data_IF_420083041200
#
_entry.id   IF_420083041200
#
_cell.length_a   1.000
_cell.length_b   1.000
_cell.length_c   1.000
_cell.angle_alpha   90.00
_cell.angle_beta   90.00
_cell.angle_gamma   90.00
#
_symmetry.space_group_name_H-M   'P 1'
#
loop_
_entity.id
_entity.type
_entity.pdbx_description
1 polymer ?
#
# COMPACT_ATOMS: atom_id res chain seq x y z
N UNK A 1 4.04 -1.07 25.05
CA UNK A 1 4.99 -1.09 24.16
C UNK A 1 4.66 -2.41 23.18
N UNK A 2 4.37 -1.79 21.92
CA UNK A 2 3.60 -2.53 20.41
C UNK A 2 4.43 -3.94 20.53
N UNK A 3 3.91 -4.76 19.74
CA UNK A 3 4.59 -5.90 19.64
C UNK A 3 5.21 -5.80 18.56
N UNK A 4 5.13 -4.48 17.37
CA UNK A 4 6.19 -4.31 16.74
C UNK A 4 7.00 -3.30 16.39
N UNK A 5 7.16 -2.95 17.77
CA UNK A 5 8.32 -2.34 18.31
C UNK A 5 9.55 -2.56 17.72
N UNK A 6 10.58 -3.79 18.53
CA UNK A 6 11.67 -4.02 17.84
C UNK A 6 11.84 -3.51 16.39
N UNK A 7 11.10 -3.56 15.37
CA UNK A 7 11.49 -3.71 13.83
C UNK A 7 12.52 -1.71 13.67
N UNK A 8 12.03 -0.66 14.25
CA UNK A 8 12.22 0.17 14.52
C UNK A 8 13.45 0.67 15.60
N UNK A 9 13.44 -0.07 16.50
CA UNK A 9 14.13 0.58 17.96
C UNK A 9 15.59 0.77 17.85
N UNK A 10 16.13 -0.18 17.06
CA UNK A 10 17.80 -0.18 16.42
C UNK A 10 17.86 1.76 15.71
N UNK A 11 16.64 1.90 15.27
CA UNK A 11 17.04 3.37 14.72
C UNK A 11 16.86 4.68 15.70
N UNK A 12 15.96 4.19 16.64
CA UNK A 12 15.74 5.33 17.66
C UNK A 12 16.72 5.67 18.42
N UNK A 13 16.58 7.80 18.34
CA UNK A 13 17.83 8.02 18.55
C UNK A 13 18.56 8.55 17.59
N UNK A 14 18.93 7.74 16.14
CA UNK A 14 19.56 8.43 15.00
C UNK A 14 19.15 9.67 14.42
N UNK A 15 19.87 10.65 14.49
CA UNK A 15 19.51 12.25 14.04
C UNK A 15 18.86 12.27 12.26
N UNK A 16 18.94 11.20 11.58
CA UNK A 16 18.36 10.78 10.15
C UNK A 16 17.17 9.90 10.49
N UNK A 17 16.36 9.58 11.56
CA UNK A 17 15.23 9.08 11.84
C UNK A 17 14.64 9.44 12.48
N UNK A 18 13.41 9.71 11.76
CA UNK A 18 12.30 10.28 12.63
C UNK A 18 11.14 9.37 12.55
N UNK A 19 10.86 8.57 13.93
CA UNK A 19 9.62 7.54 14.07
C UNK A 19 8.69 8.82 14.44
N UNK A 20 7.27 8.92 13.50
CA UNK A 20 6.21 9.53 14.24
C UNK A 20 5.31 9.06 14.01
N UNK A 21 4.13 8.30 15.31
CA UNK A 21 3.15 7.47 15.37
C UNK A 21 1.75 8.02 14.80
N UNK A 22 1.05 7.88 13.62
CA UNK A 22 -0.11 7.60 13.22
C UNK A 22 -0.61 6.69 12.67
N UNK A 23 -1.80 7.19 12.15
CA UNK A 23 -2.76 6.11 11.45
C UNK A 23 -3.36 6.56 9.83
N UNK A 24 -2.82 6.01 8.91
CA UNK A 24 -3.23 6.54 7.67
C UNK A 24 -4.98 6.63 7.67
N UNK A 25 -5.81 5.91 8.31
CA UNK A 25 -7.52 6.38 7.78
C UNK A 25 -7.92 7.46 9.24
N UNK A 26 -6.88 8.04 10.01
CA UNK A 26 -7.75 8.88 10.83
C UNK A 26 -6.69 10.16 11.00
N UNK A 27 -5.14 10.84 10.45
CA UNK A 27 -4.57 11.36 10.64
C UNK A 27 -4.45 12.07 9.16
N UNK A 28 -5.81 12.82 8.58
CA UNK A 28 -5.74 12.81 7.19
C UNK A 28 -4.56 14.12 7.01
N UNK A 29 -4.60 15.00 7.45
CA UNK A 29 -4.28 16.66 7.76
C UNK A 29 -2.55 16.24 7.81
N UNK A 30 -2.32 15.32 9.28
CA UNK A 30 -0.69 15.55 9.08
C UNK A 30 -0.49 14.37 8.08
N UNK A 31 -0.47 13.41 7.42
CA UNK A 31 -0.23 13.03 6.40
C UNK A 31 0.11 13.91 5.16
N UNK A 32 -1.22 14.51 4.91
CA UNK A 32 -0.74 15.75 3.91
C UNK A 32 0.50 16.56 4.14
N UNK A 33 0.33 16.69 5.94
CA UNK A 33 1.55 17.56 6.05
C UNK A 33 3.20 17.10 5.88
N UNK A 34 3.50 15.60 6.21
CA UNK A 34 4.27 14.82 5.73
C UNK A 34 4.92 14.51 4.33
N UNK A 35 3.31 14.33 3.74
CA UNK A 35 3.91 14.60 2.24
C UNK A 35 4.43 15.71 1.31
N UNK A 36 3.60 16.85 2.03
CA UNK A 36 4.15 17.98 1.60
C UNK A 36 5.63 18.34 1.83
N UNK A 37 6.26 17.79 3.22
CA UNK A 37 7.29 18.11 3.85
C UNK A 37 8.62 17.57 3.23
N UNK A 38 8.31 16.27 2.70
CA UNK A 38 8.85 14.83 2.31
C UNK A 38 9.51 14.91 0.41
N UNK A 39 10.49 14.29 0.10
CA UNK A 39 10.44 14.48 -1.19
C UNK A 39 9.74 12.91 -1.97
N UNK A 40 10.47 11.98 -1.61
CA UNK A 40 9.91 10.83 -1.75
C UNK A 40 8.88 10.20 -1.18
N UNK A 41 7.72 9.61 -1.55
CA UNK A 41 6.69 8.85 -0.62
C UNK A 41 6.61 7.57 -1.04
N UNK A 42 7.07 6.87 0.00
CA UNK A 42 6.30 5.06 0.13
C UNK A 42 5.18 4.50 1.00
N UNK A 43 4.18 4.57 0.31
CA UNK A 43 3.29 4.15 1.36
C UNK A 43 3.03 2.69 1.43
N UNK A 44 3.42 2.11 2.37
CA UNK A 44 3.43 0.89 2.80
C UNK A 44 2.59 0.21 3.35
N UNK A 45 1.45 0.38 3.81
CA UNK A 45 0.01 0.52 4.40
C UNK A 45 -0.70 -0.36 3.59
N UNK A 46 -1.18 -1.89 3.53
CA UNK A 46 -1.96 -2.76 3.33
C UNK A 46 -2.40 -3.67 3.55
N UNK A 47 -3.32 -4.69 3.57
CA UNK A 47 -3.70 -5.91 4.03
C UNK A 47 -3.60 -7.03 2.96
N UNK A 48 -2.11 -7.31 3.42
CA UNK A 48 -1.82 -8.49 2.62
C UNK A 48 -1.79 -10.03 2.64
N UNK A 49 -2.78 -10.28 3.53
CA UNK A 49 -2.72 -11.80 4.17
C UNK A 49 -3.72 -11.97 3.04
N UNK A 50 -3.81 -13.45 2.59
CA UNK A 50 -4.77 -13.63 1.84
C UNK A 50 -6.00 -14.27 2.15
N UNK A 51 -6.51 -14.54 3.27
CA UNK A 51 -7.76 -15.07 4.12
C UNK A 51 -8.34 -13.89 4.68
N UNK A 52 -7.56 -12.59 4.78
CA UNK A 52 -8.21 -11.66 4.59
C UNK A 52 -9.67 -10.99 3.53
N UNK A 53 -8.59 -11.21 2.52
CA UNK A 53 -9.13 -10.90 0.79
C UNK A 53 -10.81 -11.64 0.87
N UNK A 54 -10.65 -12.93 1.16
CA UNK A 54 -11.91 -13.73 1.65
C UNK A 54 -12.69 -13.03 2.69
N UNK A 55 -12.48 -13.08 4.05
CA UNK A 55 -13.08 -12.68 5.27
C UNK A 55 -14.06 -11.36 5.54
N UNK A 56 -12.98 -10.26 4.66
CA UNK A 56 -13.16 -9.05 4.86
C UNK A 56 -13.26 -7.98 3.39
N UNK A 57 -13.36 -8.55 2.56
CA UNK A 57 -12.92 -8.06 0.71
C UNK A 57 -13.04 -6.30 1.03
N UNK A 58 -14.39 -6.10 1.67
CA UNK A 58 -14.47 -4.35 1.62
C UNK A 58 -13.31 -3.59 2.52
N UNK A 59 -13.01 -4.17 3.52
CA UNK A 59 -11.74 -3.82 3.90
C UNK A 59 -10.81 -3.70 3.56
N UNK A 60 -10.06 -4.68 3.15
CA UNK A 60 -8.84 -4.77 1.96
C UNK A 60 -8.71 -3.61 0.81
N UNK A 61 -10.49 -3.75 0.34
CA UNK A 61 -10.33 -2.46 -0.55
C UNK A 61 -9.96 -1.80 0.18
N UNK A 62 -11.19 -0.63 0.91
CA UNK A 62 -11.21 0.57 1.79
C UNK A 62 -10.03 0.95 1.70
N UNK A 63 -8.74 0.19 2.79
CA UNK A 63 -7.52 0.52 3.15
C UNK A 63 -6.39 0.38 1.92
N UNK A 64 -6.29 -0.63 1.10
CA UNK A 64 -5.42 -1.17 0.05
C UNK A 64 -5.66 0.44 -0.91
N UNK A 65 -6.94 0.62 -1.45
CA UNK A 65 -7.30 1.04 -2.58
C UNK A 65 -7.54 2.49 -2.04
N UNK A 66 -8.82 3.20 -1.53
CA UNK A 66 -9.34 4.39 -0.51
C UNK A 66 -8.47 5.36 0.27
N UNK A 67 -7.53 4.54 0.65
CA UNK A 67 -6.93 5.75 1.71
C UNK A 67 -5.52 5.60 0.61
N UNK A 68 -5.14 4.64 0.56
CA UNK A 68 -3.67 4.80 -0.32
C UNK A 68 -4.13 5.76 -1.83
N UNK A 69 -5.33 5.87 -2.61
CA UNK A 69 -5.58 7.18 -3.11
C UNK A 69 -5.86 8.81 -2.61
N UNK A 70 -6.08 8.97 -1.69
CA UNK A 70 -5.25 10.46 -1.12
C UNK A 70 -3.86 10.75 -0.46
N UNK A 71 -3.75 9.42 -0.57
CA UNK A 71 -2.18 9.86 -0.86
C UNK A 71 -1.19 9.86 -1.91
N UNK A 72 -1.69 9.24 -3.31
CA UNK A 72 -1.42 9.39 -4.59
C UNK A 72 -1.95 10.76 -4.78
N UNK A 73 -3.22 11.10 -4.89
CA UNK A 73 -3.51 12.95 -4.68
C UNK A 73 -2.99 13.82 -4.13
N UNK A 74 -2.49 13.53 -3.12
CA UNK A 74 -1.33 14.39 -2.56
C UNK A 74 -0.16 14.23 -2.98
N UNK A 75 0.38 13.57 -3.13
CA UNK A 75 2.06 13.18 -4.20
C UNK A 75 1.96 14.16 -5.35
N UNK A 76 0.32 14.25 -6.32
CA UNK A 76 0.37 14.49 -7.25
C UNK A 76 0.31 16.18 -7.10
N UNK A 77 -0.62 16.86 -5.84
CA UNK A 77 -1.12 17.91 -5.67
C UNK A 77 0.54 18.57 -5.26
N UNK A 78 1.53 18.13 -4.75
CA UNK A 78 2.87 18.87 -4.36
C UNK A 78 4.04 18.25 -4.87
N UNK A 79 3.60 18.03 -6.30
CA UNK A 79 4.56 16.92 -6.99
C UNK A 79 5.56 16.33 -6.51
N UNK A 80 5.30 15.47 -5.26
CA UNK A 80 6.49 14.57 -5.27
C UNK A 80 6.39 13.47 -5.70
N UNK A 81 7.64 12.67 -5.41
CA UNK A 81 7.97 10.84 -6.01
C UNK A 81 7.03 10.38 -5.46
N UNK A 82 6.29 9.21 -5.77
CA UNK A 82 5.64 8.70 -5.38
C UNK A 82 6.61 7.15 -5.84
N UNK A 83 6.79 6.36 -4.89
CA UNK A 83 6.77 4.76 -5.38
C UNK A 83 5.87 3.74 -4.27
N UNK A 84 5.60 3.25 -5.15
CA UNK A 84 4.05 2.69 -5.02
C UNK A 84 4.31 1.03 -5.00
N UNK A 85 4.27 0.45 -3.75
CA UNK A 85 4.50 -0.78 -3.94
C UNK A 85 3.54 -2.06 -5.03
N UNK A 86 3.05 -2.09 -5.71
CA UNK A 86 2.78 -2.87 -6.53
C UNK A 86 2.61 -4.28 -5.98
N UNK A 87 2.06 -5.01 -6.64
CA UNK A 87 1.96 -6.56 -6.15
C UNK A 87 2.31 -7.84 -7.34
N UNK A 88 3.16 -8.89 -6.94
CA UNK A 88 2.93 -9.56 -7.97
C UNK A 88 1.71 -10.73 -8.39
N UNK A 89 0.78 -10.38 -7.17
CA UNK A 89 -0.55 -10.98 -7.43
C UNK A 89 -1.33 -10.24 -8.81
N UNK A 90 -1.20 -8.80 -9.06
CA UNK A 90 -1.89 -8.25 -10.36
C UNK A 90 -1.70 -9.45 -11.53
N UNK A 91 -0.67 -10.03 -11.75
CA UNK A 91 -0.87 -10.89 -12.95
C UNK A 91 -1.56 -12.37 -12.65
N UNK A 92 -2.01 -12.45 -11.75
CA UNK A 92 -3.07 -13.21 -10.83
C UNK A 92 -2.61 -14.83 -11.75
N UNK A 93 -3.28 -15.23 -12.41
CA UNK A 93 -3.05 -16.76 -13.65
C UNK A 93 -2.97 -16.93 -14.47
N UNK A 94 -1.90 -15.56 -15.38
CA UNK A 94 -1.37 -15.29 -15.92
C UNK A 94 -0.08 -16.85 -16.85
N UNK A 95 -0.04 -16.60 -17.97
CA UNK A 95 0.30 -18.13 -18.27
C UNK A 95 1.57 -17.92 -19.29
N UNK A 96 1.94 -16.56 -19.25
CA UNK A 96 3.77 -16.68 -19.88
C UNK A 96 4.40 -17.06 -18.53
N UNK A 97 5.73 -17.54 -19.20
CA UNK A 97 6.57 -18.02 -18.63
C UNK A 97 7.59 -17.39 -17.65
N UNK A 98 7.52 -16.11 -17.97
CA UNK A 98 7.83 -14.68 -17.10
C UNK A 98 7.21 -13.46 -16.87
N UNK A 99 6.82 -12.71 -16.08
CA UNK A 99 5.86 -12.05 -15.93
C UNK A 99 6.48 -10.55 -16.05
N UNK A 100 5.80 -10.35 -17.19
CA UNK A 100 6.20 -8.71 -18.24
C UNK A 100 5.61 -7.54 -17.34
N UNK A 101 5.91 -6.65 -17.03
CA UNK A 101 5.44 -5.36 -16.41
C UNK A 101 4.49 -4.51 -17.61
N UNK A 102 5.04 -4.90 -18.83
CA UNK A 102 4.85 -4.37 -20.17
C UNK A 102 3.68 -4.54 -20.56
N UNK A 103 3.90 -6.08 -20.71
CA UNK A 103 3.09 -6.97 -21.75
C UNK A 103 2.49 -7.85 -21.47
N UNK A 104 2.13 -8.49 -20.11
CA UNK A 104 2.20 -9.23 -19.72
C UNK A 104 0.62 -9.28 -19.08
N UNK A 105 -0.12 -10.52 -19.68
CA UNK A 105 -1.96 -10.41 -19.37
C UNK A 105 -2.20 -10.37 -17.85
N UNK A 106 -3.34 -9.56 -17.33
CA UNK A 106 -3.73 -9.72 -16.01
C UNK A 106 -4.76 -10.45 -15.97
N UNK A 107 -4.61 -11.87 -15.76
CA UNK A 107 -5.74 -12.61 -15.54
C UNK A 107 -6.41 -12.84 -14.17
N UNK A 108 -7.63 -12.40 -13.73
CA UNK A 108 -8.25 -12.93 -12.60
C UNK A 108 -9.58 -13.65 -12.75
N UNK A 109 -9.73 -14.61 -11.69
CA UNK A 109 -10.93 -15.27 -11.42
C UNK A 109 -12.33 -14.17 -11.48
N UNK A 110 -13.35 -15.18 -11.49
CA UNK A 110 -14.91 -14.65 -11.53
C UNK A 110 -15.25 -13.87 -10.49
N UNK A 111 -15.97 -13.04 -10.27
CA UNK A 111 -16.55 -11.93 -9.07
C UNK A 111 -16.72 -12.99 -7.84
N UNK A 112 -17.45 -13.79 -7.80
CA UNK A 112 -18.22 -14.99 -6.74
C UNK A 112 -16.49 -15.10 -6.30
N UNK A 113 -15.53 -15.18 -6.37
CA UNK A 113 -14.32 -15.25 -5.85
C UNK A 113 -13.47 -13.95 -5.12
N UNK A 114 -13.97 -13.59 -3.98
CA UNK A 114 -13.40 -12.86 -3.68
C UNK A 114 -12.20 -12.09 -3.20
N UNK A 115 -11.22 -13.03 -3.24
CA UNK A 115 -9.79 -13.51 -3.04
C UNK A 115 -9.19 -12.60 -3.67
N UNK A 116 -9.67 -12.64 -5.29
CA UNK A 116 -9.26 -11.21 -6.36
C UNK A 116 -9.03 -10.20 -6.47
N UNK A 117 -9.69 -9.51 -4.92
CA UNK A 117 -10.33 -8.10 -4.84
C UNK A 117 -8.75 -7.55 -4.21
N UNK A 118 -7.78 -8.09 -4.57
CA UNK A 118 -6.76 -7.56 -3.59
C UNK A 118 -5.40 -7.45 -4.91
N UNK A 119 -6.11 -7.71 -6.55
CA UNK A 119 -5.10 -8.17 -7.52
C UNK A 119 -5.36 -6.96 -8.34
N UNK A 120 -6.74 -6.14 -8.52
CA UNK A 120 -7.77 -5.51 -9.76
C UNK A 120 -7.68 -4.37 -8.82
N UNK A 121 -7.45 -3.70 -7.62
CA UNK A 121 -7.85 -2.06 -7.40
C UNK A 121 -7.22 -1.14 -7.98
#
# INVERSE_FOLDING_TARGET
MDIGSSAIERFIGNPRFHFIEGDVSIHTEWIEYHIKKCDVILPLVAIATPIEYTRNPLRVFELDFEENLKIVRYCVKYNKRIIFPSTSEVYGMCDDKEFDEDNSRLIVGPINKQRWIYSVF
#
